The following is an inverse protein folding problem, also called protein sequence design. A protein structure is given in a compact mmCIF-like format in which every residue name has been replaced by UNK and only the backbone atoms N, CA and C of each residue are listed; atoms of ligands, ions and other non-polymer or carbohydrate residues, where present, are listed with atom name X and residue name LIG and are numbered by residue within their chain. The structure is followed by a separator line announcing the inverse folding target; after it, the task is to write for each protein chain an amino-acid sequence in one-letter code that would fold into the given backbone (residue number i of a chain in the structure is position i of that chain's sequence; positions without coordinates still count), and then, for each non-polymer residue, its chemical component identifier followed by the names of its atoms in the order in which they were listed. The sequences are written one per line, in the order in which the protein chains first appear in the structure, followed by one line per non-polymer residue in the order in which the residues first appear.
data_IF_250569764275
#
_entry.id   IF_250569764275
#
_cell.length_a   1.000
_cell.length_b   1.000
_cell.length_c   1.000
_cell.angle_alpha   90.00
_cell.angle_beta   90.00
_cell.angle_gamma   90.00
#
_symmetry.space_group_name_H-M   'P 1'
#
loop_
_entity.id
_entity.type
_entity.pdbx_description
1 polymer ?
#
# COMPACT_ATOMS: atom_id res chain seq x y z
N UNK A 1 -16.97 0.02 -13.43
CA UNK A 1 -18.27 0.00 -13.64
C UNK A 1 -18.85 -1.20 -14.90
N UNK A 2 -18.40 -0.90 -15.93
CA UNK A 2 -19.10 -1.51 -17.36
C UNK A 2 -18.92 -2.75 -17.22
N UNK A 3 -17.45 -3.05 -17.00
CA UNK A 3 -16.71 -4.46 -16.96
C UNK A 3 -17.53 -5.65 -16.43
N UNK A 4 -18.09 -5.18 -15.34
CA UNK A 4 -18.92 -5.91 -14.16
C UNK A 4 -20.30 -5.95 -14.54
N UNK A 5 -21.21 -4.97 -15.09
CA UNK A 5 -22.10 -5.14 -15.66
C UNK A 5 -22.06 -6.10 -17.00
N UNK A 6 -21.24 -6.41 -17.90
CA UNK A 6 -21.30 -7.55 -18.85
C UNK A 6 -20.63 -8.62 -18.31
N UNK A 7 -20.36 -9.15 -17.22
CA UNK A 7 -20.30 -9.74 -16.62
C UNK A 7 -21.18 -10.75 -16.15
N UNK A 8 -22.23 -9.53 -15.29
CA UNK A 8 -23.64 -10.05 -14.99
C UNK A 8 -24.25 -10.53 -15.81
N UNK A 9 -24.44 -9.93 -16.91
CA UNK A 9 -25.12 -10.10 -18.16
C UNK A 9 -24.52 -11.50 -18.61
N UNK A 10 -23.36 -11.87 -18.96
CA UNK A 10 -22.88 -12.84 -19.49
C UNK A 10 -23.41 -13.94 -18.39
N UNK A 11 -23.44 -13.83 -17.12
CA UNK A 11 -23.73 -14.57 -16.12
C UNK A 11 -25.42 -15.00 -15.77
N UNK A 12 -26.27 -14.24 -16.55
CA UNK A 12 -27.56 -14.42 -16.59
C UNK A 12 -27.90 -15.61 -17.97
N UNK A 13 -27.25 -15.57 -18.60
CA UNK A 13 -26.76 -16.18 -19.91
C UNK A 13 -26.15 -17.41 -19.67
N UNK A 14 -26.02 -17.97 -18.28
CA UNK A 14 -25.20 -19.28 -18.06
C UNK A 14 -23.47 -19.41 -18.16
N UNK A 15 -22.66 -17.93 -17.84
CA UNK A 15 -21.50 -17.80 -17.55
C UNK A 15 -21.08 -18.44 -15.88
N UNK A 16 -20.40 -19.32 -15.51
CA UNK A 16 -19.76 -19.55 -14.48
C UNK A 16 -19.13 -18.78 -14.05
N UNK A 17 -18.96 -17.69 -13.35
CA UNK A 17 -17.87 -16.46 -12.79
C UNK A 17 -18.48 -15.91 -12.05
N UNK A 18 -17.43 -15.33 -11.15
CA UNK A 18 -17.78 -14.43 -9.79
C UNK A 18 -16.64 -13.17 -10.34
N UNK A 19 -16.89 -12.03 -9.38
CA UNK A 19 -16.31 -10.71 -9.23
C UNK A 19 -15.65 -10.88 -7.81
N UNK A 20 -14.27 -10.34 -8.26
CA UNK A 20 -13.43 -10.25 -6.98
C UNK A 20 -13.10 -8.86 -6.81
N UNK A 21 -13.28 -7.73 -6.12
CA UNK A 21 -12.69 -6.98 -5.78
C UNK A 21 -11.96 -6.66 -4.26
N UNK A 22 -10.48 -6.72 -4.73
CA UNK A 22 -9.81 -6.62 -3.79
C UNK A 22 -9.40 -4.56 -3.58
N UNK A 23 -9.15 -4.85 -1.70
CA UNK A 23 -8.43 -3.48 -1.79
C UNK A 23 -6.80 -3.06 -2.54
N UNK A 24 -6.58 -1.99 -1.69
CA UNK A 24 -5.21 -2.19 -2.22
C UNK A 24 -4.07 -3.11 -2.07
N UNK A 25 -3.84 -3.73 -2.96
CA UNK A 25 -2.96 -4.85 -3.34
C UNK A 25 -1.37 -3.94 -2.95
N UNK A 26 -0.33 -4.78 -1.83
CA UNK A 26 0.69 -4.29 -1.45
C UNK A 26 1.74 -5.61 -1.51
N UNK A 27 2.99 -5.48 -1.66
CA UNK A 27 3.81 -6.46 -1.47
C UNK A 27 3.62 -7.76 -0.96
N UNK A 28 3.96 -8.70 -1.22
CA UNK A 28 4.27 -10.12 -0.81
C UNK A 28 4.68 -10.01 0.91
N UNK A 29 4.32 -10.44 1.67
CA UNK A 29 4.22 -10.48 3.37
C UNK A 29 5.09 -11.12 3.63
N UNK A 30 5.92 -11.75 3.47
CA UNK A 30 7.14 -12.53 3.69
C UNK A 30 8.53 -11.48 2.98
N UNK A 31 8.58 -11.58 1.76
CA UNK A 31 9.87 -11.04 0.93
C UNK A 31 9.77 -9.56 0.80
N UNK A 32 8.53 -8.97 1.10
CA UNK A 32 8.28 -7.09 0.88
C UNK A 32 8.51 -7.22 -0.75
N UNK A 33 8.57 -7.91 -1.92
CA UNK A 33 8.53 -8.21 -3.19
C UNK A 33 6.99 -7.56 -3.48
N UNK A 34 7.43 -6.02 -4.25
CA UNK A 34 6.40 -5.12 -4.64
C UNK A 34 6.11 -4.48 -5.68
N UNK A 35 5.27 -3.78 -6.50
CA UNK A 35 5.45 -3.31 -7.62
C UNK A 35 5.84 -1.53 -7.14
N UNK A 36 6.89 -1.08 -7.43
CA UNK A 36 7.01 0.18 -7.38
C UNK A 36 6.90 1.11 -7.90
N UNK A 37 6.13 1.02 -9.21
CA UNK A 37 5.05 1.86 -9.98
C UNK A 37 3.50 2.14 -9.30
N UNK A 38 3.38 1.15 -8.04
CA UNK A 38 1.92 1.55 -7.53
C UNK A 38 1.87 3.30 -6.62
N UNK A 39 0.56 3.73 -6.93
CA UNK A 39 0.67 4.93 -6.02
C UNK A 39 1.01 4.68 -4.88
N UNK A 40 0.66 3.85 -3.89
CA UNK A 40 1.47 4.02 -2.47
C UNK A 40 3.07 4.37 -2.48
N UNK A 41 3.76 3.44 -2.87
CA UNK A 41 4.95 3.53 -2.49
C UNK A 41 5.54 4.77 -3.74
N UNK A 42 5.30 5.38 -4.67
CA UNK A 42 5.36 7.09 -5.31
C UNK A 42 4.93 8.10 -4.42
N UNK A 43 3.99 7.66 -3.40
CA UNK A 43 3.72 8.49 -2.33
C UNK A 43 4.48 8.79 -1.06
N UNK A 44 4.46 7.31 -0.67
CA UNK A 44 5.80 7.38 0.06
C UNK A 44 7.31 7.59 -0.27
N UNK A 45 7.90 7.48 -1.38
CA UNK A 45 8.70 7.98 -1.80
C UNK A 45 9.08 9.56 -1.97
N UNK A 46 7.67 9.95 -2.79
CA UNK A 46 7.73 11.62 -2.86
C UNK A 46 7.53 12.76 -1.80
N UNK A 47 6.96 11.38 -0.44
CA UNK A 47 6.77 12.40 0.98
C UNK A 47 8.39 12.38 1.10
N UNK A 48 9.17 11.59 1.72
CA UNK A 48 10.62 11.29 1.69
C UNK A 48 11.77 12.18 0.90
N UNK A 49 11.19 12.54 -0.19
CA UNK A 49 12.07 13.49 -1.14
C UNK A 49 11.88 14.99 -0.38
N UNK A 50 10.48 15.22 0.20
CA UNK A 50 10.18 16.43 0.28
C UNK A 50 10.25 16.59 1.80
N UNK A 51 10.75 15.55 2.76
CA UNK A 51 10.78 15.36 3.51
C UNK A 51 9.46 15.98 4.72
N UNK A 52 8.33 15.38 4.31
CA UNK A 52 7.19 16.23 5.07
C UNK A 52 5.93 14.97 4.66
N UNK A 53 5.35 14.85 5.55
CA UNK A 53 4.23 14.18 5.04
C UNK A 53 2.78 14.72 5.79
N UNK A 54 1.51 13.97 4.77
CA UNK A 54 0.51 14.90 5.22
C UNK A 54 -0.02 14.16 6.52
N UNK A 55 -0.63 14.51 6.93
CA UNK A 55 -1.42 14.36 8.12
C UNK A 55 -3.39 13.81 7.85
N UNK A 56 -3.25 12.77 7.38
CA UNK A 56 -4.61 12.21 6.53
C UNK A 56 -4.96 10.75 7.59
N UNK A 57 -6.13 10.82 7.73
CA UNK A 57 -6.38 10.18 9.19
C UNK A 57 -7.45 8.99 8.41
N UNK A 58 -7.43 9.28 6.96
CA UNK A 58 -8.53 8.01 6.29
C UNK A 58 -7.86 6.21 6.62
N UNK A 59 -9.18 5.72 6.75
CA UNK A 59 -8.81 4.53 6.73
C UNK A 59 -7.93 4.13 5.43
N UNK A 60 -6.82 3.16 5.19
CA UNK A 60 -6.37 2.74 3.84
C UNK A 60 -6.41 1.32 4.43
N UNK A 61 -7.25 0.35 3.21
CA UNK A 61 -7.77 -0.70 2.90
C UNK A 61 -6.35 -1.44 2.29
N UNK A 62 -5.46 -1.80 2.80
CA UNK A 62 -4.44 -2.84 2.37
C UNK A 62 -4.14 -4.07 2.33
N UNK A 63 -4.05 -5.24 1.85
CA UNK A 63 -4.00 -6.38 1.24
C UNK A 63 -2.85 -6.93 0.94
N UNK A 64 -1.75 -7.72 1.66
CA UNK A 64 -0.76 -8.11 0.55
C UNK A 64 -1.08 -9.15 -0.42
N UNK A 65 -0.07 -9.24 -1.50
CA UNK A 65 -0.70 -9.65 -2.63
C UNK A 65 -0.76 -11.29 -2.26
N UNK A 66 -0.20 -11.93 -1.70
CA UNK A 66 -0.49 -13.37 -1.12
C UNK A 66 -1.49 -13.64 -0.40
N UNK A 67 -1.90 -13.05 0.29
CA UNK A 67 -3.20 -13.24 1.05
C UNK A 67 -4.30 -13.40 -0.31
N UNK A 68 -4.29 -12.12 -0.88
CA UNK A 68 -5.39 -11.40 -1.97
C UNK A 68 -4.91 -13.04 -3.31
N UNK A 69 -3.91 -13.79 -3.60
CA UNK A 69 -4.07 -14.60 -4.62
C UNK A 69 -4.51 -15.79 -3.78
N UNK A 70 -3.79 -16.08 -2.87
CA UNK A 70 -5.12 -17.11 -1.60
C UNK A 70 -6.18 -17.05 -1.62
N UNK A 71 -7.12 -15.72 -1.30
CA UNK A 71 -8.13 -15.70 -1.81
C UNK A 71 -8.88 -16.00 -2.81
N UNK A 72 -8.06 -15.54 -3.76
CA UNK A 72 -8.90 -15.53 -5.33
C UNK A 72 -8.45 -17.34 -5.81
N UNK A 73 -7.71 -17.97 -5.34
CA UNK A 73 -7.47 -19.17 -5.15
C UNK A 73 -8.60 -20.14 -5.30
N UNK A 74 -9.19 -19.89 -3.44
CA UNK A 74 -9.74 -20.58 -2.72
C UNK A 74 -11.26 -20.17 -3.41
N UNK A 75 -11.62 -18.85 -3.61
CA UNK A 75 -12.60 -18.50 -4.35
C UNK A 75 -13.14 -19.12 -5.59
N UNK A 76 -11.79 -19.31 -6.47
CA UNK A 76 -12.04 -19.76 -8.02
C UNK A 76 -12.08 -21.22 -7.92
N UNK A 77 -12.01 -22.34 -6.74
CA UNK A 77 -12.02 -23.33 -6.67
C UNK A 77 -13.75 -23.63 -5.71
N UNK A 78 -14.31 -23.17 -5.22
CA UNK A 78 -15.67 -22.90 -4.67
C UNK A 78 -17.11 -23.26 -5.64
N UNK A 79 -17.17 -24.02 -4.99
CA UNK A 79 -19.28 -24.35 -6.05
C UNK A 79 -19.88 -23.33 -6.12
N UNK A 80 -19.60 -22.79 -4.78
CA UNK A 80 -20.41 -21.78 -4.64
C UNK A 80 -20.66 -20.07 -5.26
N UNK A 81 -19.08 -19.71 -5.47
CA UNK A 81 -18.42 -18.93 -5.72
C UNK A 81 -19.61 -17.68 -7.02
N UNK A 82 -20.10 -18.76 -8.04
CA UNK A 82 -20.58 -18.03 -9.15
C UNK A 82 -22.06 -17.96 -8.06
N UNK A 83 -22.97 -18.01 -7.43
CA UNK A 83 -24.36 -18.08 -7.01
C UNK A 83 -23.68 -16.86 -6.21
N UNK A 84 -22.93 -17.01 -5.44
CA UNK A 84 -22.35 -15.42 -4.80
C UNK A 84 -22.16 -14.29 -5.19
N UNK A 85 -21.94 -14.35 -6.31
CA UNK A 85 -21.38 -13.36 -7.19
C UNK A 85 -20.20 -12.75 -7.36
N UNK A 86 -20.15 -11.92 -6.30
CA UNK A 86 -19.53 -10.68 -5.62
C UNK A 86 -18.48 -10.68 -4.36
N UNK A 87 -17.13 -10.63 -4.41
CA UNK A 87 -15.80 -10.94 -3.24
C UNK A 87 -15.74 -9.49 -3.50
N UNK A 88 -15.53 -8.96 -1.96
CA UNK A 88 -14.36 -7.92 -1.72
C UNK A 88 -13.32 -9.10 -0.74
N UNK A 89 -11.95 -8.26 -1.42
CA UNK A 89 -11.07 -8.75 -0.49
C UNK A 89 -10.60 -7.59 0.51
N UNK A 90 -11.07 -7.54 1.68
CA UNK A 90 -10.50 -6.48 2.35
C UNK A 90 -9.55 -6.89 3.78
N UNK A 91 -8.91 -5.99 4.15
CA UNK A 91 -8.60 -6.17 5.69
C UNK A 91 -9.64 -5.91 6.42
N UNK A 92 -9.85 -6.79 7.48
CA UNK A 92 -10.55 -6.88 8.47
C UNK A 92 -10.82 -5.66 9.30
N UNK A 93 -11.63 -5.13 9.84
CA UNK A 93 -11.92 -3.43 10.20
C UNK A 93 -11.19 -3.54 11.27
N UNK A 94 -10.55 -4.13 12.47
CA UNK A 94 -10.06 -3.98 13.34
C UNK A 94 -8.38 -4.40 13.41
N UNK A 95 -7.57 -4.09 13.80
CA UNK A 95 -7.08 -2.27 13.91
C UNK A 95 -7.39 -2.21 12.71
N UNK A 96 -7.58 -0.55 12.34
CA UNK A 96 -7.88 -0.20 11.41
C UNK A 96 -6.44 0.70 10.32
N UNK A 97 -5.76 0.09 9.69
CA UNK A 97 -5.29 0.76 9.19
C UNK A 97 -5.53 2.23 8.61
N UNK A 98 -4.58 3.17 8.53
CA UNK A 98 -4.49 4.40 7.94
C UNK A 98 -3.55 5.15 7.60
N UNK A 99 -3.58 5.96 6.47
CA UNK A 99 -2.84 6.89 5.97
C UNK A 99 -1.44 7.54 6.89
N UNK A 100 -2.10 7.82 7.78
CA UNK A 100 -0.94 8.45 8.87
C UNK A 100 -0.56 7.33 9.27
N UNK A 101 -0.76 6.14 9.79
CA UNK A 101 0.05 4.93 10.32
C UNK A 101 0.88 4.40 9.09
N UNK A 102 0.58 4.32 7.97
CA UNK A 102 1.83 4.34 6.93
C UNK A 102 2.64 5.33 7.09
N UNK A 103 2.38 7.00 6.95
CA UNK A 103 3.44 7.73 7.32
C UNK A 103 4.11 7.73 8.53
N UNK A 104 3.76 7.08 9.52
CA UNK A 104 4.26 6.66 10.96
C UNK A 104 5.53 5.85 11.21
N UNK A 105 5.43 4.50 10.04
CA UNK A 105 5.88 3.65 9.61
C UNK A 105 7.39 4.53 9.15
N UNK A 106 7.48 5.69 8.40
CA UNK A 106 8.60 5.87 7.65
C UNK A 106 9.56 6.46 8.72
N UNK A 107 8.49 7.29 9.45
CA UNK A 107 9.96 7.96 10.96
C UNK A 107 10.43 6.50 11.69
N UNK A 108 9.29 5.94 11.99
CA UNK A 108 9.95 4.45 12.73
C UNK A 108 11.37 3.74 11.94
N UNK A 109 10.54 3.73 10.84
CA UNK A 109 12.02 3.13 9.40
C UNK A 109 12.95 3.97 9.99
N UNK A 110 13.53 4.91 10.02
CA UNK A 110 14.37 6.15 10.80
C UNK A 110 14.63 7.43 9.59
N UNK A 111 13.22 7.33 8.36
CA UNK A 111 13.63 9.13 7.56
C UNK A 111 13.33 10.06 8.22
N UNK A 112 13.45 10.92 8.10
CA UNK A 112 13.55 11.87 8.47
C UNK A 112 12.80 13.11 8.17
N UNK A 113 11.08 12.69 8.38
CA UNK A 113 9.94 13.34 7.44
C UNK A 113 9.18 14.12 8.73
N UNK A 114 8.82 15.15 8.36
CA UNK A 114 8.13 15.59 9.44
C UNK A 114 6.43 16.15 9.09
N UNK A 115 6.20 15.69 10.32
CA UNK A 115 4.19 16.18 9.75
C UNK A 115 3.54 17.45 9.45
N UNK A 116 2.83 17.37 8.41
CA UNK A 116 2.26 18.74 8.32
C UNK A 116 0.71 18.30 7.45
N UNK A 117 0.14 20.12 8.12
CA UNK A 117 -1.30 19.84 7.69
C UNK A 117 -1.14 19.42 6.15
N UNK A 118 -2.43 18.55 5.38
CA UNK A 118 -2.63 18.60 4.27
C UNK A 118 -2.37 19.65 3.25
N UNK A 119 -3.03 20.60 3.56
CA UNK A 119 -2.70 21.99 2.54
C UNK A 119 -1.29 22.72 3.01
N UNK A 120 -0.43 22.56 3.78
CA UNK A 120 1.03 22.66 4.08
C UNK A 120 1.78 22.05 2.85
N UNK A 121 1.46 20.89 3.10
CA UNK A 121 2.23 19.47 2.74
C UNK A 121 2.01 19.89 0.86
N UNK A 122 0.33 19.97 0.43
CA UNK A 122 0.07 20.01 -0.26
C UNK A 122 1.20 21.34 -1.47
N UNK A 123 1.28 22.50 -0.61
CA UNK A 123 1.78 23.79 -0.80
C UNK A 123 3.38 23.50 -1.30
N UNK A 124 3.94 22.69 -0.18
CA UNK A 124 5.44 22.71 -0.36
C UNK A 124 5.72 21.55 -1.47
N UNK A 125 4.78 20.70 -1.88
CA UNK A 125 4.87 19.49 -3.10
C UNK A 125 5.00 20.09 -4.37
N UNK A 126 3.96 21.55 -4.44
CA UNK A 126 3.54 22.23 -5.31
C UNK A 126 4.85 23.05 -5.99
N UNK A 127 5.24 23.61 -4.94
CA UNK A 127 6.75 24.93 -4.96
C UNK A 127 7.95 23.79 -5.19
N UNK A 128 7.84 22.39 -4.77
CA UNK A 128 9.29 21.22 -4.60
C UNK A 128 9.42 21.07 -6.40
N UNK A 129 7.95 20.59 -7.26
CA UNK A 129 7.68 20.06 -8.41
C UNK A 129 7.91 21.06 -9.17
N UNK A 130 7.62 22.56 -9.03
CA UNK A 130 8.13 23.80 -9.76
C UNK A 130 9.28 23.94 -10.06
N UNK A 131 10.19 24.12 -9.29
CA UNK A 131 11.48 23.79 -9.52
C UNK A 131 11.98 22.38 -9.57
N UNK A 132 12.06 21.38 -9.30
CA UNK A 132 12.81 19.56 -9.58
C UNK A 132 11.62 18.79 -10.34
N UNK A 133 11.45 18.89 -11.49
CA UNK A 133 10.74 17.49 -11.83
C UNK A 133 11.06 16.35 -11.25
N UNK A 134 11.73 16.18 -10.50
CA UNK A 134 12.06 14.79 -9.87
C UNK A 134 11.14 14.18 -8.84
N UNK A 135 10.66 15.07 -8.44
CA UNK A 135 9.69 13.97 -7.29
C UNK A 135 9.01 13.11 -7.70
N UNK A 136 8.80 12.00 -7.02
CA UNK A 136 8.55 10.65 -7.21
C UNK A 136 6.74 11.04 -7.57
N UNK A 137 5.87 11.83 -7.43
CA UNK A 137 4.23 12.23 -7.39
C UNK A 137 4.21 13.61 -8.59
N UNK A 138 5.74 13.45 -8.98
CA UNK A 138 4.77 14.59 -10.71
C UNK A 138 4.33 13.93 -11.43
N UNK A 139 4.06 12.76 -12.03
CA UNK A 139 3.13 11.89 -12.95
C UNK A 139 1.84 12.28 -11.90
N UNK A 140 1.64 12.17 -10.69
CA UNK A 140 0.78 11.83 -10.27
C UNK A 140 -0.05 13.40 -9.19
N UNK A 141 0.47 14.49 -9.76
CA UNK A 141 0.47 15.80 -9.29
C UNK A 141 -1.33 16.11 -9.34
N UNK A 142 -1.56 15.72 -10.79
CA UNK A 142 -3.03 16.20 -11.08
C UNK A 142 -4.13 15.19 -9.79
N UNK A 143 -4.10 14.21 -8.94
CA UNK A 143 -4.47 13.12 -8.35
C UNK A 143 -4.47 13.55 -6.85
N UNK A 144 -3.25 14.42 -6.47
CA UNK A 144 -2.57 14.09 -5.27
C UNK A 144 -3.42 15.75 -5.02
N UNK A 145 -3.39 17.07 -5.92
CA UNK A 145 -3.70 18.41 -5.29
C UNK A 145 -5.22 18.92 -6.04
N UNK A 146 -5.81 17.56 -6.42
CA UNK A 146 -7.46 18.12 -6.19
C UNK A 146 -8.08 17.93 -5.04
N UNK A 147 -7.98 16.87 -4.13
CA UNK A 147 -8.13 16.80 -2.76
C UNK A 147 -7.78 15.30 -2.29
N UNK A 148 -6.89 15.16 -1.93
CA UNK A 148 -6.62 13.31 -1.83
C UNK A 148 -7.29 12.82 0.01
N UNK A 149 -7.78 13.70 0.83
CA UNK A 149 -8.06 13.49 2.02
C UNK A 149 -9.45 13.17 1.44
N UNK A 150 -10.38 13.40 0.71
CA UNK A 150 -11.01 13.49 0.71
C UNK A 150 -11.96 12.71 -0.51
N UNK A 151 -10.62 12.40 -1.87
CA UNK A 151 -10.82 11.33 -2.49
C UNK A 151 -9.90 10.00 -2.30
N UNK A 152 -9.41 9.71 -0.73
CA UNK A 152 -9.18 8.76 -0.27
C UNK A 152 -10.38 8.06 0.31
N UNK A 153 -11.11 9.21 0.70
CA UNK A 153 -12.47 8.43 1.67
C UNK A 153 -12.90 7.16 1.28
N UNK A 154 -12.46 5.90 1.56
CA UNK A 154 -13.06 5.02 1.01
C UNK A 154 -14.19 4.67 2.01
N UNK A 155 -15.74 3.99 1.60
CA UNK A 155 -16.44 3.20 2.11
C UNK A 155 -16.13 2.24 3.05
N UNK A 156 -17.23 1.69 3.79
CA UNK A 156 -16.88 0.59 4.47
C UNK A 156 -17.34 -0.70 3.62
N UNK A 157 -16.65 -1.51 3.37
CA UNK A 157 -16.99 -2.48 2.48
C UNK A 157 -17.54 -4.00 3.18
N UNK A 158 -18.05 -4.96 3.12
CA UNK A 158 -18.64 -6.01 3.55
C UNK A 158 -17.99 -7.04 2.51
N UNK A 159 -17.06 -7.92 3.55
CA UNK A 159 -16.27 -9.28 3.04
C UNK A 159 -16.86 -10.39 3.58
N UNK A 160 -18.54 -10.72 3.87
CA UNK A 160 -18.91 -11.80 4.63
C UNK A 160 -18.75 -12.63 3.76
N UNK A 161 -19.18 -12.55 2.16
CA UNK A 161 -18.81 -13.54 1.38
C UNK A 161 -17.37 -13.83 1.08
N UNK A 162 -16.37 -13.67 1.44
CA UNK A 162 -15.15 -13.88 1.10
C UNK A 162 -14.72 -14.79 2.23
N UNK A 163 -14.97 -14.11 3.61
CA UNK A 163 -14.71 -14.98 5.08
C UNK A 163 -15.19 -16.27 5.10
N UNK A 164 -16.60 -16.31 4.26
CA UNK A 164 -17.25 -17.63 4.65
C UNK A 164 -16.82 -18.12 3.79
N UNK A 165 -16.00 -18.07 2.43
CA UNK A 165 -15.40 -18.91 1.63
C UNK A 165 -13.84 -19.47 2.04
N UNK A 166 -13.49 -18.59 2.14
CA UNK A 166 -11.71 -18.57 2.52
C UNK A 166 -11.14 -19.07 3.76
N UNK A 167 -12.09 -18.47 4.93
CA UNK A 167 -11.89 -19.00 6.32
C UNK A 167 -10.71 -18.63 6.54
N UNK A 168 -10.18 -18.03 6.11
CA UNK A 168 -8.92 -16.81 6.58
C UNK A 168 -8.34 -15.92 6.71
N UNK A 169 -8.22 -14.89 7.85
CA UNK A 169 -8.58 -13.68 8.00
C UNK A 169 -7.13 -12.96 7.11
N UNK A 170 -7.45 -11.49 6.80
CA UNK A 170 -5.80 -10.49 6.44
C UNK A 170 -5.08 -10.41 7.87
N UNK A 171 -3.84 -10.96 7.50
CA UNK A 171 -2.58 -9.70 8.29
C UNK A 171 -2.77 -8.92 8.89
N UNK A 172 -2.86 -8.38 9.84
CA UNK A 172 -2.40 -7.05 10.29
C UNK A 172 -1.46 -6.34 10.22
N UNK A 173 -1.54 -5.17 9.17
CA UNK A 173 -0.86 -4.34 8.51
C UNK A 173 0.21 -3.64 9.85
N UNK A 174 0.97 -4.00 10.60
CA UNK A 174 1.56 -3.43 11.64
C UNK A 174 3.15 -3.33 11.10
N UNK A 175 4.06 -2.89 12.08
CA UNK A 175 5.11 -2.16 11.98
C UNK A 175 5.70 -2.94 11.35
N UNK A 176 6.24 -4.53 12.21
CA UNK A 176 7.10 -5.35 11.22
C UNK A 176 6.68 -5.58 9.74
N UNK A 177 5.29 -5.51 9.47
CA UNK A 177 5.43 -5.92 7.78
C UNK A 177 5.47 -4.41 7.17
N UNK A 178 5.20 -3.41 7.64
CA UNK A 178 5.91 -1.96 6.98
C UNK A 178 7.68 -1.88 6.89
N UNK A 179 7.91 -2.72 8.07
CA UNK A 179 9.47 -2.72 7.50
C UNK A 179 10.10 -3.76 6.75
N UNK A 180 9.19 -4.73 6.48
CA UNK A 180 9.29 -5.93 4.98
C UNK A 180 9.33 -5.08 4.15
N UNK A 181 8.11 -4.34 3.79
CA UNK A 181 8.37 -3.68 2.44
C UNK A 181 9.21 -2.40 2.34
N UNK A 182 9.52 -1.91 3.58
CA UNK A 182 10.24 -0.45 3.12
C UNK A 182 11.46 -0.94 3.31
N UNK A 183 12.01 -2.34 3.85
CA UNK A 183 13.11 -3.01 3.52
C UNK A 183 13.43 -3.71 2.21
N UNK A 184 12.74 -4.09 1.35
CA UNK A 184 12.69 -4.48 -0.28
C UNK A 184 12.81 -3.13 -0.96
N UNK A 185 12.24 -2.23 -0.79
CA UNK A 185 11.97 -0.86 -1.67
C UNK A 185 13.59 -0.30 -1.25
N UNK A 186 14.14 -0.39 0.05
CA UNK A 186 15.64 0.85 -0.50
C UNK A 186 16.40 -0.83 -0.58
N UNK A 187 16.58 -2.12 -0.54
CA UNK A 187 17.34 -3.07 -1.30
C UNK A 187 17.26 -3.11 -2.86
N UNK A 188 16.10 -2.71 -3.47
CA UNK A 188 15.86 -2.49 -4.96
C UNK A 188 16.28 -1.26 -5.29
N UNK A 189 16.76 -0.50 -4.52
CA UNK A 189 17.07 0.96 -4.90
C UNK A 189 16.00 2.09 -5.10
N UNK A 190 15.20 1.64 -4.81
CA UNK A 190 13.64 2.76 -4.92
C UNK A 190 13.61 3.81 -4.19
N UNK A 191 14.15 3.49 -3.13
CA UNK A 191 14.36 3.95 -1.57
C UNK A 191 15.58 4.26 -1.29
N UNK A 192 16.38 5.43 -1.07
CA UNK A 192 17.09 5.87 -0.40
C UNK A 192 17.31 5.29 1.22
N UNK A 193 18.35 4.80 1.51
CA UNK A 193 18.89 4.47 2.97
C UNK A 193 18.15 5.44 3.92
N UNK A 194 17.12 5.45 5.04
CA UNK A 194 17.77 6.57 5.80
C UNK A 194 19.45 7.03 6.42
N UNK A 195 19.33 8.55 6.66
CA UNK A 195 20.38 8.70 7.29
C UNK A 195 20.56 7.99 8.48
N UNK A 196 21.58 7.94 8.89
CA UNK A 196 22.04 7.94 10.27
C UNK A 196 21.66 8.84 11.24
N UNK A 197 20.60 8.82 12.30
CA UNK A 197 20.36 9.99 12.51
C UNK A 197 21.25 10.56 14.11
N UNK A 198 21.61 11.74 14.39
CA UNK A 198 21.99 11.94 15.40
C UNK A 198 20.79 11.43 16.77
N UNK A 199 21.38 10.40 18.00
CA UNK A 199 19.87 9.98 18.64
C UNK A 199 19.30 11.11 19.42
N UNK A 200 19.96 12.67 19.36
CA UNK A 200 19.57 13.56 20.22
C UNK A 200 18.70 14.78 20.04
N UNK A 201 17.87 14.35 18.93
CA UNK A 201 17.44 15.60 18.58
C UNK A 201 16.22 15.08 18.24
N UNK A 202 15.50 14.12 18.17
CA UNK A 202 13.78 13.58 17.94
C UNK A 202 13.34 13.47 18.97
N UNK A 203 12.36 14.38 19.10
CA UNK A 203 11.59 14.54 19.86
C UNK A 203 10.72 13.81 20.94
N UNK A 204 11.05 12.99 22.35
CA UNK A 204 9.77 12.42 22.81
C UNK A 204 9.69 11.51 22.59
N UNK A 205 10.01 10.55 21.53
CA UNK A 205 9.64 8.92 21.11
C UNK A 205 11.02 8.47 21.20
N UNK A 206 11.49 7.56 22.95
CA UNK A 206 12.52 6.58 22.92
C UNK A 206 11.89 5.68 22.21
N UNK A 207 12.05 5.54 20.65
CA UNK A 207 11.23 4.55 20.06
C UNK A 207 12.11 3.39 19.56
N UNK A 208 12.21 1.97 20.27
CA UNK A 208 12.56 1.10 19.42
C UNK A 208 13.16 0.94 18.71
N UNK A 209 14.22 1.34 17.82
CA UNK A 209 14.43 0.85 16.45
C UNK A 209 14.72 -0.28 16.11
N UNK A 210 13.21 -0.88 15.09
CA UNK A 210 12.85 -2.03 14.94
C UNK A 210 14.17 -2.76 14.32
N UNK A 211 14.67 -3.77 14.79
CA UNK A 211 15.21 -4.64 14.61
C UNK A 211 15.14 -4.80 13.10
N UNK A 212 15.68 -4.23 12.06
CA UNK A 212 15.52 -4.76 10.58
C UNK A 212 15.85 -5.90 10.58
N UNK A 213 14.91 -6.65 10.25
CA UNK A 213 15.17 -8.01 9.64
C UNK A 213 16.34 -8.01 9.09
N UNK A 214 16.87 -9.07 9.50
CA UNK A 214 18.54 -9.26 8.81
C UNK A 214 18.46 -8.85 7.44
N UNK A 215 19.08 -8.26 6.44
CA UNK A 215 18.59 -7.84 4.94
C UNK A 215 19.36 -9.16 4.49
N UNK A 216 20.53 -10.19 4.99
CA UNK A 216 20.84 -10.54 4.67
C UNK A 216 19.63 -12.27 4.29
N UNK A 217 18.87 -12.51 5.10
CA UNK A 217 17.75 -13.78 5.06
C UNK A 217 17.11 -13.14 3.93
N UNK A 218 17.25 -12.49 3.20
CA UNK A 218 16.18 -12.33 1.87
C UNK A 218 17.33 -13.36 0.70
N UNK A 219 18.88 -13.55 1.07
CA UNK A 219 19.25 -14.45 -0.04
C UNK A 219 18.17 -15.59 -0.59
N UNK A 220 17.97 -15.25 -1.55
CA UNK A 220 16.71 -16.44 -3.00
C UNK A 220 16.19 -15.52 -3.75
N UNK A 221 15.78 -14.21 -3.39
CA UNK A 221 14.58 -13.23 -4.28
C UNK A 221 15.66 -12.84 -5.62
N UNK A 222 15.86 -13.48 -6.83
CA UNK A 222 16.12 -12.76 -7.93
C UNK A 222 15.61 -11.79 -8.43
N UNK A 223 15.93 -10.91 -8.44
CA UNK A 223 15.86 -9.31 -8.73
C UNK A 223 15.73 -9.29 -9.93
N UNK A 224 14.17 -9.40 -10.70
CA UNK A 224 13.79 -9.38 -12.25
C UNK A 224 14.43 -7.97 -12.00
N UNK A 225 15.54 -7.96 -13.00
CA UNK A 225 15.65 -7.03 -14.17
C UNK A 225 14.85 -6.65 -15.09
N UNK A 226 13.95 -5.73 -14.83
CA UNK A 226 13.29 -5.67 -16.22
C UNK A 226 14.28 -4.92 -17.51
N UNK A 227 14.24 -5.36 -18.28
CA UNK A 227 14.94 -5.34 -19.35
C UNK A 227 14.57 -3.84 -20.13
N UNK A 228 15.33 -2.54 -19.96
CA UNK A 228 14.62 -1.90 -20.76
C UNK A 228 14.80 -1.93 -22.34
N UNK A 229 12.86 -1.66 -22.80
CA UNK A 229 12.99 -1.69 -24.33
C UNK A 229 13.56 -0.30 -24.57
N UNK A 230 14.54 0.31 -25.28
CA UNK A 230 14.75 1.25 -25.73
C UNK A 230 13.27 1.49 -27.17
#
# INVERSE_FOLDING_TARGET
WVAEKLIMEAKKRGLNACIVRPGYIVGDSKTGVTNTDDFIWRLIKGCIQLHLIPTIYNTLNMCPVDYVAHCITVISLSSVASDRGVFHITHPKNPSFRFIDLFNSLILYGYNVTKAEYVIWRNELMEFTLQQEDNALYPLLHFVLDDLPTTTKAPELDYKNTSDIVGQECMVIDEKLMGIYLGYLVKVGFLDKPEPHDKGKVGGLEGKILDLPDIAALEGVEILKRSGRN
#
